data_IF_181378614759
#
_entry.id   IF_181378614759
#
_cell.length_a   1.000
_cell.length_b   1.000
_cell.length_c   1.000
_cell.angle_alpha   90.00
_cell.angle_beta   90.00
_cell.angle_gamma   90.00
#
_symmetry.space_group_name_H-M   'P 1'
#
loop_
_entity.id
_entity.type
_entity.pdbx_description
1 polymer ?
#
# COMPACT_ATOMS: atom_id res chain seq x y z
N UNK A 1 -2.85 -52.06 18.07
CA UNK A 1 -2.24 -51.42 17.95
C UNK A 1 -1.03 -51.02 17.09
N UNK A 2 -1.13 -50.42 16.16
CA UNK A 2 -0.62 -49.23 15.01
C UNK A 2 -1.18 -48.35 14.74
N UNK A 3 -0.51 -46.77 15.66
CA UNK A 3 -1.16 -45.81 15.93
C UNK A 3 -0.23 -45.49 14.62
N UNK A 4 -1.08 -45.07 12.91
CA UNK A 4 -0.21 -44.48 12.33
C UNK A 4 -0.81 -42.47 12.72
N UNK A 5 -0.43 -42.13 13.04
CA UNK A 5 -0.25 -40.67 13.37
C UNK A 5 0.22 -39.77 11.90
N UNK A 6 -0.87 -39.82 11.16
CA UNK A 6 -1.17 -38.86 9.98
C UNK A 6 -1.02 -37.36 10.82
N UNK A 7 0.07 -37.24 11.27
CA UNK A 7 -0.12 -35.49 11.78
C UNK A 7 -1.03 -34.89 10.54
N UNK A 8 -1.74 -33.81 10.60
CA UNK A 8 -2.60 -33.13 9.66
C UNK A 8 -1.37 -32.58 9.08
N UNK A 9 -1.05 -32.39 7.48
CA UNK A 9 -0.36 -31.31 6.69
C UNK A 9 -1.70 -30.53 7.34
N UNK A 10 -0.59 -29.47 7.57
CA UNK A 10 -1.19 -28.00 7.68
C UNK A 10 -1.02 -27.60 6.10
N UNK A 11 -2.17 -27.68 5.86
CA UNK A 11 -2.59 -27.20 4.33
C UNK A 11 -1.80 -25.62 4.50
N UNK A 12 -1.07 -25.37 3.82
CA UNK A 12 -0.49 -24.01 3.95
C UNK A 12 -1.31 -22.74 3.27
N UNK A 13 -2.66 -22.27 3.68
CA UNK A 13 -3.49 -21.38 3.43
C UNK A 13 -2.44 -20.07 2.99
N UNK A 14 -3.00 -20.51 1.65
CA UNK A 14 -2.15 -19.01 0.63
C UNK A 14 -2.06 -17.97 1.66
N UNK A 15 -1.22 -17.33 2.32
CA UNK A 15 -1.28 -16.47 3.07
C UNK A 15 -1.86 -15.22 2.51
N UNK A 16 -3.57 -14.93 2.80
CA UNK A 16 -3.90 -13.67 1.39
C UNK A 16 -2.82 -12.42 2.19
N UNK A 17 -2.62 -12.00 0.61
CA UNK A 17 -1.61 -10.50 0.89
C UNK A 17 -2.41 -9.71 1.49
N UNK A 18 -2.16 -9.17 2.60
CA UNK A 18 -3.22 -7.73 3.26
C UNK A 18 -2.67 -6.85 2.76
N UNK A 19 -1.94 -6.23 1.52
CA UNK A 19 -1.41 -5.20 1.10
C UNK A 19 -2.05 -5.54 -0.09
N UNK A 20 -3.09 -6.28 -0.66
CA UNK A 20 -3.71 -5.96 -1.76
C UNK A 20 -5.13 -5.49 -1.65
N UNK A 21 -5.18 -4.42 -2.13
CA UNK A 21 -6.42 -3.88 -2.59
C UNK A 21 -7.37 -4.29 -3.51
N UNK A 22 -8.14 -4.99 -3.49
CA UNK A 22 -9.43 -5.20 -4.22
C UNK A 22 -10.76 -4.30 -4.56
N UNK A 23 -10.29 -3.79 -5.42
CA UNK A 23 -11.38 -3.06 -5.93
C UNK A 23 -12.87 -3.39 -6.92
N UNK A 24 -13.72 -3.36 -6.57
CA UNK A 24 -14.97 -3.57 -6.96
C UNK A 24 -16.25 -3.02 -7.83
N UNK A 25 -15.72 -2.67 -8.57
CA UNK A 25 -16.85 -1.22 -9.34
C UNK A 25 -17.98 -1.81 -9.35
N UNK A 26 -18.63 -3.38 -9.23
CA UNK A 26 -19.66 -3.31 -9.35
C UNK A 26 -20.39 -3.24 -7.86
N UNK A 27 -19.97 -3.16 -6.87
CA UNK A 27 -19.81 -2.38 -5.52
C UNK A 27 -20.19 -0.59 -5.87
N UNK A 28 -19.79 -0.18 -6.79
CA UNK A 28 -18.74 1.21 -6.61
C UNK A 28 -17.96 1.27 -6.25
N UNK A 29 -17.15 0.67 -5.75
CA UNK A 29 -15.57 0.78 -5.58
C UNK A 29 -14.90 1.29 -6.68
N UNK A 30 -14.00 2.18 -6.29
CA UNK A 30 -12.82 2.88 -7.33
C UNK A 30 -11.58 3.33 -6.71
N UNK A 31 -10.58 3.04 -7.34
CA UNK A 31 -9.12 3.74 -6.67
C UNK A 31 -9.37 5.19 -6.40
N UNK A 32 -8.61 5.76 -5.32
CA UNK A 32 -9.09 7.22 -4.36
C UNK A 32 -7.57 7.43 -4.99
N UNK A 33 -6.79 7.55 -3.91
CA UNK A 33 -5.36 7.98 -3.58
C UNK A 33 -4.69 6.98 -3.26
N UNK A 34 -3.17 6.98 -3.91
CA UNK A 34 -1.99 6.30 -3.37
C UNK A 34 -0.74 7.17 -2.64
N UNK A 35 -0.01 6.71 -2.13
CA UNK A 35 1.03 7.32 -1.35
C UNK A 35 2.40 6.63 -1.75
N UNK A 36 3.85 7.53 -1.80
CA UNK A 36 4.82 6.69 -1.46
C UNK A 36 5.52 7.22 -0.23
N UNK A 37 5.90 7.45 0.77
CA UNK A 37 6.76 8.02 2.12
C UNK A 37 8.34 7.64 1.99
N UNK A 38 9.33 7.88 1.68
CA UNK A 38 10.46 7.69 2.02
C UNK A 38 11.11 8.29 3.42
N UNK A 39 12.02 7.27 3.61
CA UNK A 39 12.97 7.57 5.11
C UNK A 39 14.68 8.17 4.27
N UNK A 40 15.30 8.63 4.90
CA UNK A 40 16.43 9.46 4.73
C UNK A 40 17.42 7.37 5.14
N UNK A 41 17.05 7.10 5.10
CA UNK A 41 17.51 5.52 6.06
C UNK A 41 17.29 4.34 4.75
N UNK A 42 15.97 4.82 4.00
CA UNK A 42 16.02 3.70 2.49
C UNK A 42 14.68 3.33 2.94
N UNK A 43 14.16 3.44 4.06
CA UNK A 43 12.65 2.78 4.52
C UNK A 43 11.75 3.32 3.23
N UNK A 44 11.22 2.21 2.89
CA UNK A 44 9.79 3.10 1.71
C UNK A 44 8.63 2.69 3.05
N UNK A 45 7.21 3.50 2.68
CA UNK A 45 5.95 2.93 3.18
C UNK A 45 5.54 3.26 1.80
N UNK A 46 4.10 2.46 1.79
CA UNK A 46 3.19 2.42 0.49
C UNK A 46 2.32 2.58 1.22
N UNK A 47 0.91 3.74 0.77
CA UNK A 47 -0.12 3.46 0.87
C UNK A 47 -0.99 3.52 -0.37
N UNK A 48 -2.01 2.60 0.27
CA UNK A 48 -3.16 2.73 -1.23
C UNK A 48 -4.52 2.66 -0.58
N UNK A 49 -5.61 3.60 -1.65
CA UNK A 49 -6.56 3.37 -0.84
C UNK A 49 -7.63 3.49 -2.13
N UNK A 50 -9.39 3.14 -1.72
CA UNK A 50 -10.08 2.87 -2.38
C UNK A 50 -11.41 3.56 -1.87
N UNK A 51 -12.05 4.09 -2.69
CA UNK A 51 -13.66 5.09 -2.72
C UNK A 51 -14.23 3.90 -2.33
N UNK A 52 -15.72 4.19 -1.15
CA UNK A 52 -16.57 2.97 -1.30
C UNK A 52 -17.87 3.62 -1.88
N UNK A 53 -18.89 2.90 -2.30
CA UNK A 53 -20.21 3.92 -2.96
C UNK A 53 -20.91 4.49 -1.64
N UNK A 54 -20.27 4.53 -0.61
CA UNK A 54 -20.90 5.40 0.71
C UNK A 54 -19.87 6.47 0.61
N UNK A 55 -19.19 7.31 -0.23
CA UNK A 55 -18.49 8.20 -0.18
C UNK A 55 -17.26 8.09 1.07
N UNK A 56 -17.23 6.99 1.50
CA UNK A 56 -15.96 6.13 2.18
C UNK A 56 -14.85 6.09 0.99
N UNK A 57 -13.85 5.97 2.62
CA UNK A 57 -12.26 4.83 1.96
C UNK A 57 -11.88 4.19 2.57
N UNK A 58 -11.65 3.17 1.99
CA UNK A 58 -10.90 1.96 2.74
C UNK A 58 -9.69 2.25 2.56
N UNK A 59 -8.17 2.35 2.97
CA UNK A 59 -6.50 2.36 3.45
C UNK A 59 -6.02 0.90 3.70
N UNK A 60 -5.03 0.87 3.01
CA UNK A 60 -3.95 -0.40 3.51
C UNK A 60 -2.82 0.50 3.17
N UNK A 61 -1.62 0.86 4.64
CA UNK A 61 -0.29 1.00 4.09
C UNK A 61 0.74 -0.10 5.28
N UNK A 62 1.58 -0.25 4.08
CA UNK A 62 2.96 -0.65 4.62
C UNK A 62 3.84 -0.28 4.47
N UNK A 63 5.04 -1.12 5.23
CA UNK A 63 6.35 -0.34 4.29
C UNK A 63 6.93 -1.57 3.85
N UNK A 64 7.39 -1.54 2.92
CA UNK A 64 8.36 -2.27 2.05
C UNK A 64 9.67 -1.64 1.51
N UNK A 65 10.58 -2.96 1.03
CA UNK A 65 11.56 -2.96 0.16
C UNK A 65 11.13 -2.91 -1.45
N UNK A 66 11.68 -2.17 -2.19
CA UNK A 66 11.83 -2.62 -4.06
C UNK A 66 12.76 -3.07 -4.47
N UNK A 67 12.39 -3.59 -5.40
CA UNK A 67 13.44 -4.46 -6.20
C UNK A 67 14.17 -3.68 -7.29
N UNK A 68 14.35 -4.36 -8.35
CA UNK A 68 14.26 -4.26 -9.66
C UNK A 68 13.67 -3.21 -10.23
N UNK A 69 12.51 -3.34 -10.10
CA UNK A 69 11.19 -2.90 -11.35
C UNK A 69 10.35 -2.31 -10.47
N UNK A 70 10.80 -1.79 -9.29
CA UNK A 70 9.91 -1.12 -8.03
C UNK A 70 9.04 -2.19 -7.29
N UNK A 71 8.81 -3.00 -7.35
CA UNK A 71 7.40 -4.01 -6.83
C UNK A 71 8.08 -4.12 -5.30
N UNK A 72 7.41 -4.19 -4.63
CA UNK A 72 7.33 -4.70 -2.93
C UNK A 72 7.71 -6.00 -2.81
N UNK A 73 8.83 -6.02 -2.07
CA UNK A 73 9.47 -7.60 -1.99
C UNK A 73 9.11 -8.13 -0.68
N UNK A 74 10.05 -7.24 0.45
CA UNK A 74 9.82 -7.58 1.91
C UNK A 74 8.88 -6.37 2.21
N UNK A 75 7.55 -6.90 3.02
CA UNK A 75 6.36 -6.11 3.64
C UNK A 75 6.55 -6.07 5.40
N UNK A 76 6.45 -4.76 5.67
CA UNK A 76 6.03 -5.04 7.22
C UNK A 76 5.32 -4.08 7.58
N UNK A 77 4.98 -3.57 9.05
CA UNK A 77 4.26 -2.80 9.59
C UNK A 77 2.51 -2.52 8.47
N UNK A 78 2.47 -3.61 8.16
CA UNK A 78 0.96 -3.84 7.24
C UNK A 78 -0.39 -3.60 7.94
N UNK A 79 -0.78 -2.25 7.81
CA UNK A 79 -1.87 -1.96 8.17
C UNK A 79 -3.56 -1.62 7.10
N UNK A 80 -4.56 -2.14 7.64
CA UNK A 80 -5.82 -1.89 6.83
C UNK A 80 -6.60 -1.37 8.09
N UNK A 81 -7.12 -0.20 7.35
CA UNK A 81 -8.34 0.86 7.80
C UNK A 81 -9.65 0.91 7.03
N UNK A 82 -10.53 0.51 7.27
CA UNK A 82 -11.64 0.32 6.68
C UNK A 82 -12.38 1.42 6.85
N UNK A 83 -13.34 2.14 6.07
CA UNK A 83 -14.49 3.06 6.49
C UNK A 83 -14.95 3.55 6.42
N UNK A 84 -13.47 4.56 6.46
CA UNK A 84 -13.35 6.04 7.20
C UNK A 84 -13.28 7.42 6.40
N UNK A 85 -13.33 8.34 6.68
CA UNK A 85 -13.99 9.66 5.69
C UNK A 85 -12.42 9.89 5.05
N UNK A 86 -12.52 10.76 3.72
CA UNK A 86 -11.82 10.83 3.33
C UNK A 86 -10.31 11.37 3.78
N UNK A 87 -10.58 12.52 4.51
CA UNK A 87 -9.83 12.93 5.34
C UNK A 87 -8.52 11.81 6.23
N UNK A 88 -9.20 10.78 5.93
CA UNK A 88 -8.03 9.92 7.52
C UNK A 88 -6.96 9.62 5.93
N UNK A 89 -7.04 9.68 5.13
CA UNK A 89 -5.53 9.88 4.05
C UNK A 89 -4.68 10.67 4.51
N UNK A 90 -4.61 11.96 4.40
CA UNK A 90 -3.97 12.69 4.65
C UNK A 90 -3.59 12.18 6.58
N UNK A 91 -4.32 12.43 7.53
CA UNK A 91 -3.58 11.66 8.39
C UNK A 91 -3.12 10.46 9.00
N UNK A 92 -3.22 9.58 7.82
CA UNK A 92 -2.67 8.26 7.88
C UNK A 92 -1.17 8.91 7.49
N UNK A 93 -0.38 9.72 6.50
CA UNK A 93 0.88 9.97 5.69
C UNK A 93 1.15 10.48 7.41
N UNK A 94 0.20 11.76 7.88
CA UNK A 94 0.91 12.22 8.69
C UNK A 94 1.86 11.41 9.85
N UNK A 95 0.67 10.31 10.18
CA UNK A 95 0.90 9.64 11.15
C UNK A 95 2.12 8.44 11.04
N UNK A 96 2.41 7.60 9.77
CA UNK A 96 3.49 7.77 9.30
C UNK A 96 4.86 8.26 9.38
N UNK A 97 4.98 9.74 8.83
CA UNK A 97 6.03 10.67 9.12
C UNK A 97 6.05 10.86 10.20
N UNK A 98 5.21 10.64 11.05
CA UNK A 98 5.54 10.44 12.48
C UNK A 98 6.54 9.74 13.48
N UNK A 99 5.84 8.24 12.64
CA UNK A 99 6.58 7.28 13.20
C UNK A 99 8.03 7.27 12.71
N UNK A 100 8.20 7.41 11.15
CA UNK A 100 9.76 7.11 11.11
C UNK A 100 10.45 8.71 11.85
N UNK A 101 10.02 9.85 12.32
CA UNK A 101 10.90 10.94 13.12
C UNK A 101 10.97 10.42 14.39
N UNK A 102 10.02 9.36 14.76
CA UNK A 102 9.67 9.04 16.29
C UNK A 102 10.96 7.68 16.66
N UNK A 103 11.01 7.04 15.08
CA UNK A 103 11.97 6.09 15.14
C UNK A 103 13.61 6.70 14.81
N UNK A 104 13.74 8.10 14.86
CA UNK A 104 15.06 8.99 14.91
C UNK A 104 15.38 8.84 13.45
N UNK A 105 14.35 8.64 11.84
CA UNK A 105 14.52 8.83 10.42
C UNK A 105 13.84 10.13 10.38
N UNK A 106 14.09 10.57 9.01
CA UNK A 106 14.12 11.65 8.80
C UNK A 106 13.30 11.41 7.40
N UNK A 107 12.18 12.40 7.32
CA UNK A 107 11.14 12.14 5.61
C UNK A 107 11.83 12.62 4.44
N UNK A 108 12.71 11.99 3.56
CA UNK A 108 13.52 12.34 2.83
C UNK A 108 12.05 12.95 1.36
N UNK A 109 11.08 12.27 1.04
CA UNK A 109 10.06 12.23 0.67
C UNK A 109 8.51 11.84 0.58
N UNK A 110 7.67 12.30 0.19
CA UNK A 110 6.23 12.05 -0.02
C UNK A 110 6.22 12.43 -1.45
N UNK A 111 5.06 11.63 -1.87
CA UNK A 111 4.54 11.49 -3.30
C UNK A 111 3.24 10.95 -2.59
N UNK A 112 2.31 11.92 -3.51
CA UNK A 112 1.02 11.60 -3.50
C UNK A 112 0.51 11.33 -4.93
N UNK A 113 -0.47 10.12 -5.23
CA UNK A 113 -1.38 9.99 -6.24
C UNK A 113 -2.31 10.60 -6.32
N UNK A 114 -2.98 11.23 -6.96
CA UNK A 114 -4.91 11.85 -7.03
C UNK A 114 -5.43 10.80 -8.15
N UNK A 115 -6.02 9.56 -8.26
CA UNK A 115 -6.76 9.60 -9.26
C UNK A 115 -8.60 9.67 -9.37
N UNK A 116 -8.75 10.22 -8.37
CA UNK A 116 -10.63 11.02 -7.95
C UNK A 116 -10.97 11.72 -9.72
N UNK A 117 -10.48 12.25 -10.09
CA UNK A 117 -10.46 13.21 -11.39
C UNK A 117 -9.94 11.71 -12.42
N UNK A 118 -9.72 10.81 -12.65
CA UNK A 118 -10.20 9.65 -13.93
C UNK A 118 -11.09 8.79 -14.07
N UNK A 119 -11.66 8.79 -15.52
CA UNK A 119 -12.95 8.40 -15.81
C UNK A 119 -13.58 7.02 -15.34
N UNK A 120 -12.71 6.28 -15.03
CA UNK A 120 -13.34 4.52 -14.80
C UNK A 120 -11.98 3.63 -14.02
N UNK A 121 -12.16 2.88 -13.96
CA UNK A 121 -11.20 2.07 -13.05
C UNK A 121 -10.27 1.44 -13.42
N UNK A 122 -10.21 1.05 -15.13
CA UNK A 122 -9.31 0.85 -15.87
C UNK A 122 -7.88 2.05 -16.25
N UNK A 123 -8.55 3.31 -16.34
CA UNK A 123 -8.08 4.33 -16.53
C UNK A 123 -7.08 4.77 -15.35
N UNK A 124 -7.71 4.73 -13.77
CA UNK A 124 -7.02 4.72 -12.49
C UNK A 124 -6.08 3.69 -12.40
N UNK A 125 -6.23 2.26 -12.59
CA UNK A 125 -5.13 0.98 -13.06
C UNK A 125 -3.97 1.08 -13.46
N UNK A 126 -4.62 1.99 -14.73
CA UNK A 126 -2.93 2.26 -15.69
C UNK A 126 -2.08 3.75 -15.13
N UNK A 127 -3.02 4.42 -15.00
CA UNK A 127 -2.40 5.14 -14.52
C UNK A 127 -1.61 5.24 -12.90
N UNK A 128 -2.20 4.63 -12.50
CA UNK A 128 -1.34 4.00 -10.67
C UNK A 128 -0.70 3.00 -10.80
N UNK A 129 -0.22 2.06 -12.00
CA UNK A 129 0.79 1.46 -12.54
C UNK A 129 2.18 2.41 -13.37
N UNK A 130 1.77 2.84 -14.14
CA UNK A 130 2.88 4.08 -14.56
C UNK A 130 3.70 4.88 -13.42
N UNK A 131 2.38 5.39 -12.88
CA UNK A 131 3.12 5.98 -11.65
C UNK A 131 4.12 5.26 -10.85
N UNK A 132 3.60 4.18 -10.29
CA UNK A 132 4.08 2.98 -9.35
C UNK A 132 5.79 2.92 -10.27
N UNK A 133 5.61 2.46 -11.31
CA UNK A 133 6.80 2.35 -12.17
C UNK A 133 7.80 3.96 -12.30
N UNK A 134 6.95 4.92 -12.25
CA UNK A 134 7.91 6.12 -12.37
C UNK A 134 8.84 6.12 -10.67
N UNK A 135 7.85 5.90 -9.72
CA UNK A 135 8.35 6.21 -8.71
C UNK A 135 9.22 5.90 -8.19
N UNK A 136 9.59 4.38 -8.56
CA UNK A 136 10.49 3.52 -8.15
C UNK A 136 11.66 3.85 -8.98
N UNK A 137 11.82 3.95 -10.32
CA UNK A 137 12.86 4.74 -10.73
C UNK A 137 13.15 5.70 -9.98
N UNK A 138 12.41 6.83 -9.20
CA UNK A 138 12.92 7.86 -8.82
C UNK A 138 13.31 7.42 -7.59
N UNK A 139 12.75 6.66 -6.59
CA UNK A 139 13.63 5.90 -5.39
C UNK A 139 14.62 5.19 -5.35
N UNK A 140 15.42 4.70 -6.56
CA UNK A 140 16.24 4.16 -6.96
C UNK A 140 17.50 5.70 -7.25
N UNK A 141 17.47 6.50 -7.72
CA UNK A 141 18.08 7.57 -8.41
C UNK A 141 18.88 8.37 -7.48
N UNK A 142 18.33 8.46 -6.15
CA UNK A 142 19.17 9.03 -5.07
C UNK A 142 20.14 8.10 -4.46
N UNK A 143 21.48 8.09 -4.73
CA UNK A 143 22.53 7.74 -3.94
C UNK A 143 22.47 7.74 -2.17
N UNK A 144 22.51 6.61 -1.60
CA UNK A 144 22.98 6.53 -0.65
C UNK A 144 24.55 7.68 -0.81
#
# INVERSE_FOLDING_TARGET
MGEVNTAPEVAAKAVEDLTAMEVDPEKGERLFKAAIIQSNKGATYRMLSKSLKTGKIDLVHYGCDLDEDGKPTTKWSIRRILEQVPERFDKEIAAIQKTIKDGGEEVQGLRVHDMTGMPDLVAQGKSLEEWTKKMAQEVRKKPS
#
